data_IF_256242688909
#
_entry.id   IF_256242688909
#
_cell.length_a   1.000
_cell.length_b   1.000
_cell.length_c   1.000
_cell.angle_alpha   90.00
_cell.angle_beta   90.00
_cell.angle_gamma   90.00
#
_symmetry.space_group_name_H-M   'P 1'
#
loop_
_entity.id
_entity.type
_entity.pdbx_description
1 polymer ?
#
# COMPACT_ATOMS: atom_id res chain seq x y z
N UNK A 1 9.26 -2.85 -25.13
CA UNK A 1 9.86 -3.06 -24.01
C UNK A 1 8.93 -4.16 -23.39
N UNK A 2 9.75 -5.47 -22.51
CA UNK A 2 8.42 -6.07 -21.52
C UNK A 2 8.83 -6.13 -20.25
N UNK A 3 8.29 -5.72 -19.69
CA UNK A 3 8.56 -6.07 -17.92
C UNK A 3 7.75 -7.13 -17.31
N UNK A 4 8.51 -7.61 -16.55
CA UNK A 4 7.65 -8.82 -15.60
C UNK A 4 8.12 -8.33 -14.54
N UNK A 5 6.79 -8.43 -13.69
CA UNK A 5 6.35 -7.66 -12.33
C UNK A 5 6.21 -9.33 -11.54
N UNK A 6 7.08 -9.46 -10.69
CA UNK A 6 7.22 -10.00 -9.33
C UNK A 6 7.03 -9.46 -7.73
N UNK A 7 5.38 -9.84 -7.39
CA UNK A 7 5.38 -9.61 -6.44
C UNK A 7 4.51 -10.85 -5.43
N UNK A 8 4.23 -10.46 -3.89
CA UNK A 8 3.28 -11.63 -3.41
C UNK A 8 1.57 -11.42 -3.57
N UNK A 9 1.39 -10.42 -4.33
CA UNK A 9 -0.22 -9.58 -4.03
C UNK A 9 -0.38 -8.81 -5.38
N UNK A 10 -1.68 -9.13 -5.92
CA UNK A 10 -2.38 -7.89 -7.01
C UNK A 10 -3.85 -8.76 -7.42
N UNK A 11 -4.44 -7.20 -7.36
CA UNK A 11 -5.95 -6.82 -8.06
C UNK A 11 -5.57 -8.05 -9.18
N UNK A 12 -7.17 -8.54 -9.71
CA UNK A 12 -8.08 -9.11 -8.86
C UNK A 12 -8.14 -10.23 -8.17
N UNK A 13 -6.99 -10.89 -8.01
CA UNK A 13 -6.34 -12.16 -7.71
C UNK A 13 -6.45 -12.34 -6.27
N UNK A 14 -5.95 -11.46 -5.26
CA UNK A 14 -5.52 -11.28 -3.82
C UNK A 14 -5.02 -10.20 -3.44
N UNK A 15 -5.31 -9.74 -2.75
CA UNK A 15 -5.45 -8.26 -1.68
C UNK A 15 -5.47 -8.71 -0.19
N UNK A 16 -4.46 -8.09 0.19
CA UNK A 16 -4.07 -7.99 1.80
C UNK A 16 -3.62 -6.49 1.98
N UNK A 17 -2.47 -5.50 1.33
CA UNK A 17 -2.77 -4.60 1.16
C UNK A 17 -2.65 -3.34 0.27
N UNK A 18 -1.89 -2.71 -0.04
CA UNK A 18 -1.56 -1.38 -1.18
C UNK A 18 -1.04 -1.94 -2.48
N UNK A 19 0.04 -2.81 -1.92
CA UNK A 19 1.02 -3.42 -2.89
C UNK A 19 0.04 -4.62 -4.20
N UNK A 20 -1.41 -5.29 -3.07
CA UNK A 20 -2.36 -5.63 -4.51
C UNK A 20 -2.77 -4.49 -5.71
N UNK A 21 -3.01 -3.20 -5.10
CA UNK A 21 -3.71 -1.76 -5.45
C UNK A 21 -2.44 -1.18 -6.99
N UNK A 22 -0.98 -1.71 -6.32
CA UNK A 22 0.08 -1.23 -7.32
C UNK A 22 -0.18 -2.47 -8.59
N UNK A 23 -0.30 -3.46 -8.14
CA UNK A 23 0.43 -4.46 -9.31
C UNK A 23 -1.22 -4.74 -9.90
N UNK A 24 -2.49 -4.16 -9.30
CA UNK A 24 -3.69 -4.12 -10.31
C UNK A 24 -4.01 -3.71 -11.18
N UNK A 25 -2.72 -1.79 -10.81
CA UNK A 25 -2.92 -1.19 -11.75
C UNK A 25 -2.00 -0.53 -12.37
N UNK A 26 -0.67 -0.30 -11.78
CA UNK A 26 0.57 -0.36 -12.60
C UNK A 26 0.66 -0.81 -13.94
N UNK A 27 0.58 -2.45 -13.94
CA UNK A 27 0.93 -2.95 -15.16
C UNK A 27 -0.13 -2.55 -16.31
N UNK A 28 -0.90 -1.84 -16.27
CA UNK A 28 -2.10 -2.06 -16.96
C UNK A 28 -1.78 -0.43 -17.76
N UNK A 29 -1.70 0.61 -16.25
CA UNK A 29 -1.12 1.83 -16.75
C UNK A 29 0.02 1.96 -17.98
N UNK A 30 1.20 0.92 -17.13
CA UNK A 30 2.17 1.01 -18.43
C UNK A 30 1.86 -0.13 -19.80
N UNK A 31 0.93 -0.76 -19.85
CA UNK A 31 0.34 -0.80 -20.88
C UNK A 31 0.02 0.29 -21.98
N UNK A 32 -0.37 1.26 -21.23
CA UNK A 32 -1.38 2.46 -22.37
C UNK A 32 0.61 3.36 -22.46
N UNK A 33 1.63 3.27 -21.79
CA UNK A 33 2.35 3.95 -22.09
C UNK A 33 3.06 2.98 -23.18
N UNK A 34 2.78 2.02 -23.78
CA UNK A 34 3.70 0.96 -24.34
C UNK A 34 4.80 0.03 -24.34
N UNK A 35 4.54 -0.15 -22.66
CA UNK A 35 5.38 -1.41 -22.17
C UNK A 35 4.30 -2.57 -21.90
N UNK A 36 4.85 -3.53 -22.32
CA UNK A 36 3.99 -4.89 -21.98
C UNK A 36 4.60 -5.22 -20.61
N UNK A 37 3.40 -5.78 -20.13
CA UNK A 37 3.90 -6.25 -18.61
C UNK A 37 3.32 -7.47 -18.10
N UNK A 38 4.09 -8.88 -17.34
CA UNK A 38 3.68 -9.24 -17.20
C UNK A 38 3.99 -9.75 -15.52
N UNK A 39 2.67 -10.08 -14.83
CA UNK A 39 2.96 -9.86 -13.59
C UNK A 39 2.56 -11.52 -13.12
N UNK A 40 4.05 -12.41 -12.00
CA UNK A 40 4.29 -13.03 -11.68
C UNK A 40 3.99 -13.49 -9.91
N UNK A 41 3.30 -14.18 -9.33
CA UNK A 41 2.77 -14.33 -8.24
C UNK A 41 2.87 -15.93 -7.96
N UNK A 42 2.76 -16.02 -6.55
CA UNK A 42 2.63 -17.40 -5.96
C UNK A 42 0.51 -17.95 -6.31
N UNK A 43 0.64 -19.16 -6.50
CA UNK A 43 -0.30 -19.84 -6.29
C UNK A 43 -1.05 -19.96 -4.96
N UNK A 44 -1.94 -19.25 -4.47
CA UNK A 44 -2.67 -19.10 -3.24
C UNK A 44 -3.74 -19.99 -3.51
N UNK A 45 -4.30 -21.27 -2.67
CA UNK A 45 -5.42 -21.82 -2.90
C UNK A 45 -7.13 -20.54 -2.77
N UNK A 46 -7.17 -19.63 -1.74
CA UNK A 46 -7.69 -18.42 -1.58
C UNK A 46 -7.95 -18.01 -3.21
N UNK A 47 -7.25 -17.66 -4.01
CA UNK A 47 -7.83 -17.06 -5.54
C UNK A 47 -8.58 -18.01 -6.21
N UNK A 48 -9.82 -17.45 -6.20
CA UNK A 48 -10.86 -18.05 -6.31
C UNK A 48 -11.11 -17.47 -8.21
N UNK A 49 -10.16 -16.81 -8.86
CA UNK A 49 -10.31 -16.90 -10.24
C UNK A 49 -10.34 -17.79 -10.90
N UNK A 50 -10.43 -18.06 -12.15
CA UNK A 50 -10.55 -19.41 -13.12
C UNK A 50 -8.85 -19.03 -13.88
N UNK A 51 -7.97 -20.02 -13.25
CA UNK A 51 -6.74 -20.07 -13.90
C UNK A 51 -6.35 -20.91 -14.59
N UNK A 52 -5.92 -20.84 -16.29
CA UNK A 52 -5.07 -22.20 -17.05
C UNK A 52 -4.22 -22.93 -16.84
N UNK A 53 -3.87 -23.96 -16.37
CA UNK A 53 -2.83 -24.57 -16.47
C UNK A 53 -1.88 -23.91 -17.70
N UNK A 54 -0.81 -23.88 -17.42
CA UNK A 54 0.23 -23.61 -18.69
C UNK A 54 1.40 -24.71 -18.41
N UNK A 55 1.50 -25.77 -17.36
CA UNK A 55 2.86 -26.68 -17.55
C UNK A 55 3.13 -27.20 -16.00
N UNK A 56 4.73 -27.38 -16.35
CA UNK A 56 5.75 -27.63 -15.17
C UNK A 56 7.00 -26.53 -15.22
N UNK A 57 6.86 -26.40 -13.77
CA UNK A 57 8.47 -25.59 -14.30
C UNK A 57 9.58 -26.14 -13.28
N UNK A 58 10.84 -27.01 -13.52
CA UNK A 58 12.16 -27.47 -12.38
C UNK A 58 12.69 -26.14 -12.01
N UNK A 59 12.80 -26.56 -10.45
CA UNK A 59 14.01 -25.50 -10.01
C UNK A 59 14.33 -26.05 -8.88
N UNK A 60 15.23 -25.49 -8.46
CA UNK A 60 15.65 -25.81 -7.37
C UNK A 60 15.68 -25.20 -6.48
N UNK A 61 15.37 -25.87 -5.09
CA UNK A 61 15.02 -25.53 -3.24
C UNK A 61 15.65 -26.52 -2.42
N UNK A 62 16.02 -25.93 -1.33
CA UNK A 62 16.58 -26.43 -0.03
C UNK A 62 17.87 -27.43 -0.71
N UNK A 63 18.55 -27.18 -1.61
CA UNK A 63 19.46 -28.10 -2.21
C UNK A 63 19.15 -29.49 -3.10
N UNK A 64 18.06 -29.30 -3.44
CA UNK A 64 17.38 -30.47 -4.52
C UNK A 64 16.63 -29.63 -5.34
N UNK A 65 16.21 -30.74 -6.77
CA UNK A 65 15.35 -30.51 -7.73
C UNK A 65 13.78 -30.53 -7.42
N UNK A 66 12.94 -29.43 -7.87
CA UNK A 66 11.66 -29.31 -7.22
C UNK A 66 11.11 -29.15 -8.51
N UNK A 67 9.72 -29.22 -8.44
CA UNK A 67 8.43 -28.64 -9.45
C UNK A 67 7.28 -27.85 -9.37
N UNK A 68 7.21 -26.83 -9.85
CA UNK A 68 6.17 -26.10 -9.45
C UNK A 68 5.16 -26.06 -10.87
N UNK A 69 3.90 -26.42 -10.66
CA UNK A 69 2.60 -25.50 -11.28
C UNK A 69 2.92 -24.42 -11.86
N UNK A 70 3.04 -23.82 -13.00
CA UNK A 70 2.52 -22.54 -13.79
C UNK A 70 0.92 -22.52 -14.46
N UNK A 71 0.96 -21.52 -13.52
CA UNK A 71 -0.99 -21.51 -14.36
C UNK A 71 -0.64 -19.65 -15.15
N UNK A 72 -1.89 -19.24 -15.75
CA UNK A 72 -1.94 -18.25 -16.26
C UNK A 72 -3.31 -17.66 -16.26
N UNK A 73 -3.38 -16.03 -16.52
CA UNK A 73 -4.44 -15.73 -16.35
C UNK A 73 -4.46 -14.45 -17.30
N UNK A 74 -5.48 -13.53 -17.65
CA UNK A 74 -5.51 -12.49 -18.67
C UNK A 74 -6.60 -11.50 -17.73
N UNK A 75 -6.03 -10.35 -16.82
CA UNK A 75 -6.72 -9.23 -16.65
C UNK A 75 -6.61 -7.91 -17.34
N UNK A 76 -7.36 -6.90 -17.48
CA UNK A 76 -7.01 -6.08 -17.71
C UNK A 76 -6.13 -5.59 -18.71
N UNK A 77 -6.01 -6.44 -20.02
CA UNK A 77 -5.00 -6.71 -21.03
C UNK A 77 -3.42 -7.02 -20.66
N UNK A 78 -4.03 -7.27 -18.97
CA UNK A 78 -2.03 -7.57 -18.79
C UNK A 78 -2.04 -9.21 -18.40
N UNK A 79 -0.88 -9.96 -18.69
CA UNK A 79 -0.69 -11.15 -18.49
C UNK A 79 -0.36 -11.49 -17.10
N UNK A 80 -1.03 -12.36 -16.22
CA UNK A 80 -0.55 -13.15 -15.28
C UNK A 80 -0.59 -14.36 -15.45
N UNK A 81 0.73 -14.58 -14.66
CA UNK A 81 1.35 -16.60 -14.11
C UNK A 81 1.18 -16.40 -12.74
N UNK A 82 1.31 -17.59 -12.62
CA UNK A 82 1.00 -17.79 -10.75
C UNK A 82 1.99 -19.56 -11.14
N UNK A 83 2.92 -19.21 -10.07
CA UNK A 83 3.60 -20.77 -9.67
C UNK A 83 3.07 -21.27 -8.22
N UNK A 84 3.10 -22.11 -8.57
CA UNK A 84 2.39 -23.27 -7.62
C UNK A 84 3.46 -24.07 -6.75
N UNK A 85 4.34 -23.47 -5.52
CA UNK A 85 5.19 -24.34 -5.04
C UNK A 85 5.36 -24.96 -4.09
N UNK A 86 4.03 -24.78 -3.59
CA UNK A 86 3.35 -25.48 -2.66
C UNK A 86 1.76 -25.34 -2.83
N UNK A 87 0.98 -26.56 -2.84
CA UNK A 87 -0.67 -26.94 -3.14
C UNK A 87 -0.70 -26.59 -1.73
N UNK A 88 -0.79 -26.59 -0.59
CA UNK A 88 -1.35 -26.10 0.75
C UNK A 88 -1.02 -24.72 1.17
N UNK A 89 -0.73 -23.65 0.15
CA UNK A 89 -0.32 -22.08 0.59
C UNK A 89 -1.60 -21.53 0.13
N UNK A 90 -2.46 -21.19 1.35
CA UNK A 90 -3.87 -20.79 1.04
C UNK A 90 -3.92 -19.70 1.12
N UNK A 91 -3.15 -18.63 1.72
CA UNK A 91 -3.19 -17.28 1.43
C UNK A 91 -2.26 -16.76 1.57
N UNK A 92 -1.75 -15.34 1.27
CA UNK A 92 -0.09 -14.53 1.24
C UNK A 92 -0.29 -14.17 2.92
N UNK A 93 1.26 -14.39 3.27
CA UNK A 93 1.85 -13.83 4.75
C UNK A 93 1.70 -15.50 5.84
N UNK A 94 1.25 -16.29 5.14
CA UNK A 94 0.77 -17.40 6.06
C UNK A 94 2.03 -18.54 6.47
N UNK A 95 2.37 -18.32 7.54
CA UNK A 95 3.64 -19.30 8.33
C UNK A 95 3.74 -20.76 7.61
N UNK A 96 4.84 -21.34 7.10
CA UNK A 96 6.12 -20.86 7.21
C UNK A 96 6.43 -19.53 6.40
N UNK A 97 6.27 -18.91 6.13
CA UNK A 97 6.22 -17.37 5.03
C UNK A 97 7.64 -17.21 4.52
N UNK A 98 8.78 -17.34 5.46
CA UNK A 98 10.09 -16.97 4.75
C UNK A 98 10.75 -18.16 3.87
N UNK A 99 10.28 -19.71 4.08
CA UNK A 99 10.27 -20.92 3.29
C UNK A 99 9.46 -20.66 2.29
N UNK A 100 7.71 -20.25 1.88
CA UNK A 100 7.27 -20.15 1.14
C UNK A 100 7.63 -19.36 0.11
N UNK A 101 8.12 -18.32 0.28
CA UNK A 101 8.51 -17.10 -0.37
C UNK A 101 9.96 -17.13 -0.90
N UNK A 102 11.08 -18.15 -0.48
CA UNK A 102 12.28 -18.04 -0.68
C UNK A 102 12.03 -19.14 -2.10
N UNK A 103 11.42 -20.45 -1.62
CA UNK A 103 10.88 -21.43 -2.76
C UNK A 103 10.02 -20.72 -4.01
N UNK A 104 9.33 -19.74 -3.83
CA UNK A 104 9.16 -18.92 -5.02
C UNK A 104 9.80 -17.68 -5.74
N UNK A 105 10.79 -17.26 -5.08
CA UNK A 105 11.73 -16.44 -5.19
C UNK A 105 12.81 -17.46 -6.34
N UNK A 106 13.20 -18.40 -5.85
CA UNK A 106 13.76 -19.62 -6.58
C UNK A 106 12.77 -20.36 -7.81
N UNK A 107 11.94 -20.29 -7.99
CA UNK A 107 10.96 -20.93 -8.85
C UNK A 107 10.72 -19.68 -9.42
N UNK A 108 10.31 -18.58 -9.47
CA UNK A 108 10.52 -17.40 -10.38
C UNK A 108 11.50 -17.13 -11.13
N UNK A 109 13.16 -17.30 -10.44
CA UNK A 109 13.49 -17.28 -11.05
C UNK A 109 14.36 -18.02 -12.33
N UNK A 110 13.88 -19.21 -11.84
CA UNK A 110 14.13 -20.19 -12.83
C UNK A 110 12.71 -19.88 -14.06
N UNK A 111 11.43 -19.57 -13.53
CA UNK A 111 11.13 -19.06 -14.74
C UNK A 111 11.46 -18.15 -15.48
N UNK A 112 11.74 -17.02 -14.95
CA UNK A 112 12.27 -15.99 -15.88
C UNK A 112 13.88 -16.67 -16.81
N UNK A 113 14.29 -17.66 -16.25
CA UNK A 113 15.35 -17.68 -17.23
C UNK A 113 15.05 -18.35 -18.10
N UNK A 114 13.92 -18.90 -18.70
CA UNK A 114 13.21 -19.51 -19.84
C UNK A 114 12.74 -18.91 -20.52
N UNK A 115 12.21 -17.58 -20.07
CA UNK A 115 11.28 -16.14 -20.89
C UNK A 115 11.79 -15.31 -21.54
N UNK A 116 11.02 -14.76 -22.46
CA UNK A 116 11.87 -13.24 -23.17
C UNK A 116 11.45 -12.13 -22.71
N UNK A 117 12.53 -11.36 -21.72
CA UNK A 117 11.71 -10.31 -21.25
C UNK A 117 12.80 -9.45 -21.34
N UNK A 118 12.90 -8.24 -21.10
CA UNK A 118 13.99 -7.12 -21.03
C UNK A 118 14.04 -6.33 -19.55
N UNK A 119 13.16 -6.68 -18.84
CA UNK A 119 13.48 -6.23 -17.43
C UNK A 119 12.76 -7.04 -16.62
N UNK A 120 12.93 -6.93 -15.35
CA UNK A 120 12.56 -7.51 -13.86
C UNK A 120 12.43 -6.34 -13.10
N UNK A 121 11.35 -6.13 -12.49
CA UNK A 121 10.80 -5.54 -11.53
C UNK A 121 10.01 -6.02 -10.43
N UNK A 122 10.94 -6.53 -9.32
CA UNK A 122 10.21 -6.86 -8.28
C UNK A 122 9.62 -5.85 -6.65
N UNK A 123 9.03 -6.75 -6.28
CA UNK A 123 8.64 -5.75 -5.35
C UNK A 123 8.22 -6.11 -3.61
N UNK A 124 8.78 -5.59 -2.95
CA UNK A 124 9.23 -5.75 -1.41
C UNK A 124 10.33 -7.35 -1.07
N UNK A 125 10.26 -7.71 0.12
CA UNK A 125 10.75 -8.72 0.63
C UNK A 125 10.73 -9.93 -0.16
N UNK A 126 9.43 -10.42 -0.65
CA UNK A 126 9.23 -11.57 -1.00
C UNK A 126 9.47 -12.16 -1.97
N UNK A 127 10.12 -11.04 -3.14
CA UNK A 127 10.53 -10.98 -4.74
C UNK A 127 11.86 -10.73 -4.32
N UNK A 128 12.65 -9.94 -3.24
CA UNK A 128 14.12 -9.66 -3.10
C UNK A 128 15.04 -10.76 -3.24
N UNK A 129 14.78 -12.05 -3.20
CA UNK A 129 15.43 -12.79 -3.15
C UNK A 129 15.61 -13.16 -5.19
N UNK A 130 14.72 -12.79 -5.66
CA UNK A 130 14.87 -13.07 -6.90
C UNK A 130 15.42 -12.02 -7.43
N UNK A 131 15.63 -11.08 -7.55
CA UNK A 131 16.61 -9.91 -7.34
C UNK A 131 17.94 -10.25 -7.78
N UNK A 132 18.30 -11.04 -6.78
CA UNK A 132 19.74 -11.38 -6.28
C UNK A 132 20.12 -13.01 -8.10
N UNK A 133 18.86 -13.14 -8.25
CA UNK A 133 18.61 -14.68 -8.62
C UNK A 133 18.85 -14.15 -10.59
N UNK A 134 18.15 -12.90 -10.67
CA UNK A 134 18.05 -12.68 -11.94
C UNK A 134 19.23 -12.33 -13.16
N UNK A 135 19.33 -12.16 -14.27
CA UNK A 135 20.22 -11.92 -15.30
C UNK A 135 19.73 -11.05 -16.23
N UNK A 136 18.69 -10.16 -16.04
CA UNK A 136 18.41 -9.51 -17.00
C UNK A 136 18.53 -7.45 -15.98
N UNK A 137 18.76 -6.61 -16.27
CA UNK A 137 18.42 -5.57 -15.50
C UNK A 137 17.36 -5.60 -14.48
N UNK A 138 17.65 -4.97 -13.37
CA UNK A 138 16.75 -5.00 -11.98
C UNK A 138 16.02 -3.83 -11.70
N UNK A 139 14.73 -3.92 -11.44
CA UNK A 139 14.05 -2.33 -10.49
C UNK A 139 13.80 -3.24 -8.76
N UNK A 140 13.99 -2.69 -7.62
CA UNK A 140 13.42 -3.34 -6.68
C UNK A 140 12.68 -2.31 -6.01
N UNK A 141 11.25 -2.82 -5.65
CA UNK A 141 10.38 -1.10 -5.36
C UNK A 141 10.57 -2.05 -3.77
N UNK A 142 10.59 -0.89 -3.18
CA UNK A 142 10.08 -0.68 -0.95
C UNK A 142 8.65 -0.35 -1.69
N UNK A 143 7.85 -0.89 -0.82
CA UNK A 143 6.37 -0.55 -0.53
C UNK A 143 6.18 -0.33 0.57
N UNK A 144 7.25 -1.54 1.34
CA UNK A 144 6.87 -0.88 3.16
C UNK A 144 8.20 -1.63 3.93
N UNK A 145 9.26 -0.65 4.10
CA UNK A 145 10.33 -1.22 4.85
C UNK A 145 10.16 -1.65 6.15
N UNK A 146 9.04 -1.52 6.68
CA UNK A 146 8.63 -2.52 7.75
C UNK A 146 9.41 -3.83 7.59
N UNK A 147 9.04 -4.49 6.57
CA UNK A 147 9.04 -6.62 6.18
C UNK A 147 10.31 -6.12 5.22
N UNK A 148 11.20 -7.28 5.78
CA UNK A 148 12.73 -7.08 5.30
C UNK A 148 12.90 -8.64 5.06
N UNK A 149 12.42 -9.56 5.53
CA UNK A 149 12.43 -10.82 5.07
C UNK A 149 13.98 -11.77 5.65
N UNK A 150 13.49 -11.24 6.81
CA UNK A 150 15.01 -11.63 8.02
C UNK A 150 14.63 -12.73 8.47
N UNK A 151 15.81 -13.82 8.81
CA UNK A 151 15.93 -15.14 8.71
C UNK A 151 17.43 -15.65 9.25
N UNK A 152 17.53 -16.76 9.81
CA UNK A 152 18.73 -17.55 10.56
C UNK A 152 19.41 -17.66 9.49
N UNK A 153 21.11 -17.45 8.70
CA UNK A 153 22.14 -17.72 8.32
C UNK A 153 21.85 -19.34 8.03
N UNK A 154 21.39 -20.19 8.69
CA UNK A 154 21.45 -21.89 8.48
C UNK A 154 20.43 -21.94 8.41
N UNK A 155 19.38 -21.40 8.47
CA UNK A 155 17.62 -21.72 7.75
C UNK A 155 17.75 -20.90 6.46
N UNK A 156 18.18 -19.94 6.26
CA UNK A 156 18.62 -19.71 4.78
C UNK A 156 19.70 -20.83 4.34
N UNK A 157 20.45 -20.99 4.04
CA UNK A 157 21.27 -22.18 3.32
C UNK A 157 20.51 -23.73 3.01
N UNK A 158 19.77 -23.67 4.23
CA UNK A 158 18.99 -25.15 4.40
C UNK A 158 17.90 -24.45 3.04
N UNK A 159 17.25 -23.68 2.87
CA UNK A 159 16.20 -23.27 2.50
C UNK A 159 16.43 -23.15 0.64
N UNK A 160 17.97 -22.46 0.74
CA UNK A 160 18.23 -22.01 -0.94
C UNK A 160 19.46 -23.13 -1.63
N UNK A 161 20.02 -23.50 -0.47
CA UNK A 161 21.29 -24.45 -0.94
C UNK A 161 22.43 -23.58 -1.00
N UNK A 162 22.02 -22.68 -0.61
CA UNK A 162 23.38 -21.46 -0.93
C UNK A 162 23.93 -20.74 0.71
N UNK A 163 25.24 -20.90 1.07
CA UNK A 163 25.47 -19.83 2.25
C UNK A 163 25.11 -18.58 1.74
N UNK A 164 24.90 -17.28 3.02
CA UNK A 164 24.51 -16.40 2.75
C UNK A 164 25.93 -15.78 2.79
N UNK A 165 26.42 -14.51 1.90
CA UNK A 165 27.38 -13.84 1.70
C UNK A 165 26.77 -12.63 2.51
N UNK A 166 28.11 -11.58 2.69
CA UNK A 166 27.83 -10.18 3.71
C UNK A 166 27.45 -9.52 2.70
N UNK A 167 26.88 -9.38 1.77
CA UNK A 167 25.83 -8.61 1.13
C UNK A 167 23.68 -8.86 1.65
N UNK A 168 23.88 -10.54 2.07
CA UNK A 168 22.91 -11.38 2.47
C UNK A 168 22.53 -10.78 4.38
N UNK A 169 23.79 -10.46 4.82
CA UNK A 169 24.13 -10.45 6.20
C UNK A 169 23.63 -9.21 6.60
N UNK A 170 23.12 -8.90 7.89
CA UNK A 170 22.86 -7.59 8.63
C UNK A 170 21.97 -7.64 10.30
N UNK A 171 23.53 -7.63 11.05
CA UNK A 171 22.66 -7.60 12.56
C UNK A 171 22.92 -8.98 12.93
N UNK A 172 23.82 -10.39 12.15
CA UNK A 172 24.31 -11.56 12.46
C UNK A 172 22.59 -12.34 11.66
N UNK A 173 22.03 -11.84 11.12
CA UNK A 173 20.72 -12.55 10.12
C UNK A 173 20.83 -11.90 8.57
N UNK A 174 20.05 -13.18 7.92
CA UNK A 174 19.96 -12.95 6.29
C UNK A 174 18.87 -11.68 6.62
N UNK A 175 19.14 -10.83 5.34
CA UNK A 175 18.01 -9.98 4.92
C UNK A 175 17.77 -10.26 3.90
N UNK A 176 16.87 -10.34 3.42
CA UNK A 176 16.60 -10.00 1.97
C UNK A 176 16.34 -9.22 1.60
N UNK A 177 15.86 -8.54 1.75
CA UNK A 177 15.15 -6.58 1.56
C UNK A 177 16.92 -6.22 1.33
N UNK A 178 18.02 -5.86 2.35
CA UNK A 178 18.95 -5.35 2.02
C UNK A 178 19.90 -6.73 0.62
N UNK A 179 19.92 -7.25 0.54
CA UNK A 179 20.45 -8.60 -0.40
C UNK A 179 20.22 -8.25 -2.23
N UNK A 180 18.71 -7.82 -2.01
CA UNK A 180 18.24 -6.76 -2.99
C UNK A 180 18.32 -5.56 -3.39
N UNK A 181 18.39 -4.78 -2.57
CA UNK A 181 18.76 -3.36 -2.58
C UNK A 181 20.43 -3.12 -2.63
N UNK A 182 20.89 -3.88 -2.58
CA UNK A 182 22.60 -3.83 -3.25
C UNK A 182 22.56 -4.48 -4.36
N UNK A 183 22.01 -5.70 -4.71
CA UNK A 183 21.93 -6.40 -6.42
C UNK A 183 20.93 -5.45 -7.16
N UNK A 184 19.71 -4.70 -6.90
CA UNK A 184 19.20 -3.89 -8.25
C UNK A 184 20.07 -3.02 -8.72
N UNK A 185 19.56 -3.00 -9.92
CA UNK A 185 20.16 -2.01 -10.69
C UNK A 185 19.58 -0.32 -10.33
N UNK A 186 17.99 -0.91 -10.33
CA UNK A 186 17.39 0.68 -8.97
C UNK A 186 16.57 0.02 -8.39
N UNK A 187 16.64 0.97 -7.71
CA UNK A 187 16.03 1.13 -6.15
C UNK A 187 14.64 2.12 -5.66
N UNK A 188 13.23 1.72 -5.90
CA UNK A 188 12.13 2.91 -6.11
C UNK A 188 11.96 2.57 -4.51
N UNK A 189 10.80 3.59 -4.48
CA UNK A 189 10.05 3.49 -3.06
C UNK A 189 8.90 4.34 -3.72
N UNK A 190 7.61 4.41 -2.82
CA UNK A 190 6.14 4.59 -3.42
C UNK A 190 5.89 6.21 -3.23
N UNK A 191 7.01 7.05 -2.66
CA UNK A 191 6.89 8.09 -2.67
C UNK A 191 8.66 9.46 -2.56
N UNK A 192 9.07 10.06 -3.04
CA UNK A 192 9.94 10.95 -2.98
C UNK A 192 10.57 11.35 -1.98
N UNK A 193 9.31 12.15 -0.60
CA UNK A 193 9.71 12.04 0.37
C UNK A 193 10.02 10.81 1.52
N UNK A 194 9.37 9.96 0.84
CA UNK A 194 9.37 8.58 1.88
C UNK A 194 11.19 7.90 1.30
N UNK A 195 11.40 8.36 0.09
CA UNK A 195 13.00 8.33 -0.16
C UNK A 195 14.07 8.87 0.28
N UNK A 196 13.44 9.87 0.63
CA UNK A 196 14.58 10.46 1.67
C UNK A 196 14.26 10.24 3.21
N UNK A 197 13.56 9.90 3.60
CA UNK A 197 12.75 9.70 5.01
C UNK A 197 13.71 8.32 5.30
N UNK A 198 13.31 7.29 4.52
CA UNK A 198 14.25 5.94 4.92
C UNK A 198 15.61 5.80 4.88
N UNK A 199 16.17 7.10 4.85
CA UNK A 199 17.74 7.13 4.78
C UNK A 199 17.75 7.68 5.88
N UNK A 200 17.03 7.73 6.58
CA UNK A 200 17.20 8.39 8.30
C UNK A 200 17.15 7.21 9.20
N UNK A 201 17.65 7.10 10.32
CA UNK A 201 17.80 6.43 11.28
C UNK A 201 15.85 6.14 11.61
N UNK A 202 15.56 6.92 12.19
CA UNK A 202 13.73 7.20 12.15
C UNK A 202 13.04 6.58 11.38
N UNK A 203 13.54 6.43 9.49
CA UNK A 203 12.40 6.13 9.60
C UNK A 203 12.98 4.47 8.72
N UNK A 204 14.31 4.36 8.35
CA UNK A 204 15.41 3.44 8.14
C UNK A 204 14.96 2.14 8.34
N UNK A 205 14.46 1.91 9.59
CA UNK A 205 13.99 0.33 10.12
C UNK A 205 15.58 -0.76 10.17
N UNK A 206 16.58 -0.31 10.54
CA UNK A 206 17.80 -0.70 10.82
C UNK A 206 18.97 -0.53 9.23
N UNK A 207 18.14 -0.37 7.80
CA UNK A 207 18.80 -0.18 6.36
C UNK A 207 18.88 0.97 6.12
N UNK A 208 18.77 2.01 7.33
CA UNK A 208 19.29 3.59 6.89
C UNK A 208 20.70 3.81 5.93
N UNK A 209 21.46 2.87 6.58
CA UNK A 209 23.06 2.87 5.88
C UNK A 209 23.26 2.24 4.99
N UNK A 210 22.58 1.36 4.44
CA UNK A 210 22.38 0.87 3.05
C UNK A 210 22.05 1.24 2.08
N UNK A 211 20.37 1.94 2.57
CA UNK A 211 19.57 2.50 1.93
C UNK A 211 20.54 4.07 1.27
N UNK A 212 21.56 4.13 2.46
CA UNK A 212 22.35 5.95 1.92
C UNK A 212 23.26 5.69 1.01
N UNK A 213 24.10 4.58 0.82
CA UNK A 213 24.77 3.26 0.28
C UNK A 213 24.36 3.39 -1.13
N UNK A 214 23.11 3.45 -1.62
CA UNK A 214 22.48 2.95 -2.54
C UNK A 214 21.45 4.34 -3.32
N UNK A 215 21.57 5.29 -2.36
CA UNK A 215 20.88 6.56 -2.77
C UNK A 215 21.23 7.17 -4.39
N UNK A 216 21.99 6.63 -5.26
CA UNK A 216 22.19 7.11 -6.40
C UNK A 216 21.79 6.53 -7.42
N UNK A 217 20.65 5.24 -6.92
CA UNK A 217 19.87 4.51 -7.45
C UNK A 217 18.65 3.80 -6.71
N UNK A 218 18.31 4.93 -5.75
CA UNK A 218 17.28 5.21 -4.60
C UNK A 218 16.61 6.81 -5.36
N UNK A 219 15.02 6.23 -5.95
CA UNK A 219 14.13 7.40 -5.99
C UNK A 219 12.92 7.17 -5.56
N UNK A 220 12.15 8.11 -5.64
CA UNK A 220 10.75 7.84 -4.80
C UNK A 220 9.72 8.07 -6.33
N UNK A 221 8.48 7.30 -6.53
CA UNK A 221 7.64 7.96 -7.22
C UNK A 221 6.36 7.03 -6.90
N UNK A 222 5.21 8.33 -6.88
CA UNK A 222 4.08 7.77 -6.16
C UNK A 222 3.37 7.00 -6.76
N UNK A 223 2.49 6.28 -5.91
CA UNK A 223 1.30 5.48 -6.93
C UNK A 223 0.31 6.25 -6.98
N UNK A 224 -0.56 5.80 -8.01
CA UNK A 224 -1.42 6.27 -8.48
C UNK A 224 -2.77 5.64 -7.96
N UNK A 225 -3.73 6.48 -8.30
CA UNK A 225 -5.08 5.55 -7.61
C UNK A 225 -6.16 5.18 -8.81
N UNK A 226 -6.29 4.11 -8.95
CA UNK A 226 -7.52 3.60 -9.80
C UNK A 226 -8.87 4.61 -9.45
N UNK A 227 -8.83 5.67 -10.58
CA UNK A 227 -9.83 6.61 -10.74
C UNK A 227 -11.09 6.24 -11.42
N UNK A 228 -11.19 4.80 -12.02
CA UNK A 228 -12.39 4.61 -12.63
C UNK A 228 -13.13 4.16 -11.29
N UNK A 229 -12.75 2.59 -10.46
CA UNK A 229 -12.70 2.58 -9.14
C UNK A 229 -13.18 3.20 -7.93
N UNK A 230 -12.10 4.17 -7.51
CA UNK A 230 -12.39 5.54 -6.98
C UNK A 230 -12.96 6.51 -7.71
N UNK A 231 -14.39 6.56 -7.69
CA UNK A 231 -15.18 7.91 -9.08
C UNK A 231 -16.42 8.34 -8.03
N UNK A 232 -16.52 9.21 -7.14
CA UNK A 232 -17.76 9.56 -7.02
C UNK A 232 -19.37 9.50 -7.83
N UNK A 233 -18.82 10.06 -8.93
CA UNK A 233 -19.97 10.14 -9.84
C UNK A 233 -20.47 8.90 -10.14
N UNK A 234 -19.61 7.79 -10.23
CA UNK A 234 -20.53 6.68 -10.69
C UNK A 234 -20.43 5.34 -9.41
N UNK A 235 -20.13 5.58 -8.64
CA UNK A 235 -19.60 4.88 -7.40
C UNK A 235 -21.17 4.75 -7.02
N UNK A 236 -21.42 3.07 -6.92
CA UNK A 236 -22.70 2.38 -6.50
C UNK A 236 -22.99 2.07 -5.09
N UNK A 237 -21.95 2.56 -3.96
CA UNK A 237 -22.00 2.54 -2.62
C UNK A 237 -22.63 3.74 -2.10
N UNK A 238 -22.45 4.57 -3.04
CA UNK A 238 -22.91 5.87 -1.97
C UNK A 238 -24.45 6.03 -2.72
N UNK A 239 -25.35 6.65 -1.37
CA UNK A 239 -26.70 7.09 -1.68
C UNK A 239 -26.47 7.97 -3.11
N UNK A 240 -25.94 8.82 -2.96
CA UNK A 240 -25.88 10.16 -4.07
C UNK A 240 -24.70 9.84 -4.51
N UNK A 241 -24.55 10.27 -5.91
CA UNK A 241 -23.50 10.16 -7.07
C UNK A 241 -23.08 11.80 -6.79
N UNK A 242 -21.79 12.00 -7.12
CA UNK A 242 -21.29 13.55 -7.34
C UNK A 242 -20.34 13.91 -7.86
N UNK A 243 -20.15 15.01 -8.03
CA UNK A 243 -18.41 15.49 -8.73
C UNK A 243 -18.03 16.52 -7.80
N UNK A 244 -17.10 17.32 -8.33
CA UNK A 244 -16.68 19.12 -7.68
C UNK A 244 -17.73 19.83 -8.11
N UNK A 245 -18.78 19.55 -9.17
CA UNK A 245 -19.54 20.21 -9.19
C UNK A 245 -20.99 20.96 -8.38
N UNK A 246 -21.33 19.51 -7.63
CA UNK A 246 -22.08 18.96 -7.34
C UNK A 246 -21.87 18.59 -5.42
N UNK A 247 -21.35 19.47 -4.94
CA UNK A 247 -20.74 18.71 -3.47
C UNK A 247 -22.13 19.15 -2.32
N UNK A 248 -23.08 19.80 -2.90
CA UNK A 248 -24.44 19.58 -1.89
C UNK A 248 -25.08 18.24 -1.82
N UNK A 249 -24.81 17.12 -2.96
CA UNK A 249 -24.76 15.85 -2.63
C UNK A 249 -23.97 15.05 -1.70
N UNK A 250 -22.69 15.80 -1.61
CA UNK A 250 -21.72 14.96 -1.09
C UNK A 250 -22.71 15.42 0.91
N UNK A 251 -22.86 16.39 1.11
CA UNK A 251 -23.81 16.82 2.35
C UNK A 251 -24.94 15.71 2.57
N UNK A 252 -25.72 15.51 1.43
CA UNK A 252 -26.62 14.40 1.90
C UNK A 252 -25.69 13.23 1.88
N UNK A 253 -24.89 13.04 1.54
CA UNK A 253 -24.28 11.23 2.03
C UNK A 253 -23.76 11.78 3.53
N UNK A 254 -23.31 12.80 3.70
CA UNK A 254 -23.04 13.20 4.90
C UNK A 254 -24.30 12.87 6.10
N UNK A 255 -25.34 13.39 6.25
CA UNK A 255 -26.82 13.50 6.81
C UNK A 255 -26.93 11.68 6.60
N UNK A 256 -27.06 11.28 5.54
CA UNK A 256 -27.24 9.76 5.74
C UNK A 256 -25.93 9.09 6.33
N UNK A 257 -24.71 9.34 6.59
CA UNK A 257 -23.72 8.63 7.35
C UNK A 257 -24.38 8.53 8.40
N UNK A 258 -24.79 10.09 8.73
CA UNK A 258 -24.97 10.18 10.42
C UNK A 258 -25.55 9.78 10.79
N UNK A 259 -27.25 9.79 9.83
CA UNK A 259 -28.37 8.77 10.34
C UNK A 259 -28.20 7.57 10.96
N UNK A 260 -27.50 6.52 9.84
CA UNK A 260 -27.36 5.51 9.84
C UNK A 260 -25.98 5.05 11.10
N UNK A 261 -25.89 5.68 11.32
CA UNK A 261 -24.97 5.45 12.75
C UNK A 261 -24.98 6.20 13.78
N UNK A 262 -26.81 6.77 13.70
CA UNK A 262 -26.73 7.61 15.04
C UNK A 262 -26.28 8.32 15.50
N UNK A 263 -25.65 9.06 14.97
CA UNK A 263 -24.50 10.10 15.03
C UNK A 263 -25.11 11.55 15.00
N UNK A 264 -24.53 12.68 15.82
CA UNK A 264 -25.34 14.01 15.70
C UNK A 264 -25.55 14.80 14.37
N UNK A 265 -26.20 14.80 13.66
CA UNK A 265 -26.05 15.54 12.16
C UNK A 265 -26.28 17.00 12.32
N UNK A 266 -25.86 17.55 13.26
CA UNK A 266 -25.57 19.29 13.42
C UNK A 266 -24.03 19.46 13.51
N UNK A 267 -23.62 18.22 13.84
CA UNK A 267 -21.53 18.14 13.80
C UNK A 267 -20.75 17.82 12.71
N UNK A 268 -19.79 18.33 12.09
CA UNK A 268 -18.68 18.20 10.93
C UNK A 268 -18.35 16.00 11.62
N UNK A 269 -18.80 15.36 10.76
CA UNK A 269 -17.62 13.95 10.48
C UNK A 269 -16.07 14.33 10.62
N UNK A 270 -15.35 13.60 11.53
CA UNK A 270 -14.38 13.16 11.01
C UNK A 270 -13.88 11.88 10.57
N UNK A 271 -13.72 11.29 9.88
CA UNK A 271 -13.57 9.72 9.07
C UNK A 271 -12.73 8.88 8.88
N UNK A 272 -12.53 7.58 9.45
CA UNK A 272 -11.61 7.07 9.20
C UNK A 272 -11.09 5.59 8.83
N UNK A 273 -10.88 5.02 7.94
CA UNK A 273 -10.42 4.05 7.11
C UNK A 273 -9.17 3.31 6.95
N UNK A 274 -8.81 2.84 8.28
CA UNK A 274 -7.58 2.20 8.33
C UNK A 274 -6.88 0.67 9.17
N UNK A 275 -6.03 -0.12 8.91
CA UNK A 275 -5.55 -0.27 9.86
C UNK A 275 -5.57 -0.11 11.19
N UNK A 276 -5.60 -1.22 12.18
CA UNK A 276 -5.18 -0.44 13.58
C UNK A 276 -4.10 -0.56 14.01
N UNK A 277 -2.82 0.03 13.51
CA UNK A 277 -1.63 -0.48 14.03
C UNK A 277 -0.99 0.66 14.87
N UNK A 278 0.22 0.67 15.77
CA UNK A 278 0.96 1.25 15.97
C UNK A 278 1.29 2.51 14.65
N UNK A 279 1.69 1.70 13.90
CA UNK A 279 2.26 2.82 12.66
C UNK A 279 1.10 3.79 12.33
N UNK A 280 0.00 3.36 12.45
CA UNK A 280 -1.10 4.31 12.19
C UNK A 280 -1.41 5.33 13.05
N UNK A 281 -0.99 5.25 14.22
CA UNK A 281 -1.06 6.17 15.16
C UNK A 281 -2.74 6.42 15.90
N UNK A 282 -3.25 5.58 15.74
CA UNK A 282 -4.90 5.66 16.15
C UNK A 282 -4.68 5.15 18.06
N UNK A 283 -3.59 5.08 18.66
CA UNK A 283 -3.49 5.14 19.73
C UNK A 283 -3.15 6.28 20.10
N UNK A 284 -2.59 7.78 19.53
CA UNK A 284 -2.76 8.85 19.82
C UNK A 284 -3.93 9.56 19.78
N UNK A 285 -4.79 8.95 18.19
CA UNK A 285 -6.33 9.43 18.64
C UNK A 285 -7.07 9.02 19.56
N UNK A 286 -6.90 8.06 20.35
CA UNK A 286 -7.88 7.16 20.88
C UNK A 286 -7.36 7.95 22.65
N UNK A 287 -6.03 8.64 22.65
CA UNK A 287 -5.71 9.28 24.06
C UNK A 287 -6.33 10.45 24.31
N UNK A 288 -6.75 11.39 23.09
CA UNK A 288 -6.67 12.78 22.82
C UNK A 288 -7.98 12.92 22.07
N UNK A 289 -8.96 12.11 22.22
CA UNK A 289 -10.53 11.57 21.44
C UNK A 289 -11.36 12.35 22.49
N UNK A 290 -11.46 12.32 23.56
CA UNK A 290 -12.20 13.20 24.23
C UNK A 290 -12.18 15.06 23.76
N UNK A 291 -11.06 15.25 23.93
CA UNK A 291 -10.64 16.65 23.90
C UNK A 291 -11.48 17.00 21.90
N UNK A 292 -10.54 15.90 21.16
CA UNK A 292 -11.34 16.42 19.71
C UNK A 292 -12.69 16.44 19.64
N UNK A 293 -13.29 15.76 20.84
CA UNK A 293 -14.74 15.67 20.56
C UNK A 293 -15.23 17.26 21.19
N UNK A 294 -14.49 17.83 22.03
CA UNK A 294 -14.85 18.99 22.60
C UNK A 294 -14.50 20.25 21.67
N UNK A 295 -13.74 19.82 20.41
CA UNK A 295 -14.27 20.47 19.16
C UNK A 295 -15.36 20.99 18.73
N UNK A 296 -16.39 19.83 18.78
CA UNK A 296 -17.81 19.62 18.62
C UNK A 296 -17.59 18.93 17.16
N UNK A 297 -16.97 17.55 16.84
CA UNK A 297 -17.12 16.89 15.77
C UNK A 297 -17.44 15.38 15.78
N UNK A 298 -18.13 14.62 15.06
CA UNK A 298 -18.32 13.31 15.19
C UNK A 298 -17.32 12.80 14.57
N UNK A 299 -17.32 11.10 14.94
CA UNK A 299 -15.71 10.64 15.06
C UNK A 299 -16.43 9.16 14.09
N UNK A 300 -15.43 8.97 13.29
CA UNK A 300 -16.03 7.51 12.62
C UNK A 300 -15.06 6.88 12.02
N UNK A 301 -14.85 5.83 12.59
CA UNK A 301 -13.56 4.90 12.37
C UNK A 301 -14.24 3.48 11.77
N UNK A 302 -13.67 3.05 11.08
CA UNK A 302 -13.49 1.45 10.39
C UNK A 302 -12.23 0.91 10.40
N UNK A 303 -11.94 -0.01 10.81
CA UNK A 303 -10.50 -0.98 10.74
C UNK A 303 -10.70 -1.97 11.29
N UNK A 304 -9.73 -2.67 11.31
CA UNK A 304 -9.17 -3.75 12.87
C UNK A 304 -7.55 -3.91 12.81
N UNK A 305 -7.51 -4.42 13.55
CA UNK A 305 -5.95 -4.81 14.40
C UNK A 305 -5.83 -5.31 15.29
N UNK A 306 -4.55 -4.27 16.55
CA UNK A 306 -3.93 -4.64 17.49
C UNK A 306 -5.52 -4.56 18.77
N UNK A 307 -5.45 -6.03 18.79
CA UNK A 307 -6.87 -5.92 20.14
C UNK A 307 -7.27 -4.70 21.49
N UNK A 308 -6.21 -4.16 21.97
CA UNK A 308 -5.80 -3.13 22.43
C UNK A 308 -6.61 -1.81 21.72
N UNK A 309 -6.33 -1.50 20.86
CA UNK A 309 -6.81 -0.61 20.30
C UNK A 309 -8.23 -0.59 19.23
N UNK A 310 -8.95 -2.03 19.22
CA UNK A 310 -10.34 -2.08 18.81
C UNK A 310 -11.24 -2.37 20.50
N UNK A 311 -10.31 -2.77 21.53
CA UNK A 311 -10.97 -2.70 22.64
C UNK A 311 -11.57 -1.22 22.76
N UNK A 312 -10.44 -0.51 22.73
CA UNK A 312 -10.59 1.06 22.99
C UNK A 312 -11.22 2.24 22.38
N UNK A 313 -11.42 2.00 20.74
CA UNK A 313 -12.45 1.92 20.10
C UNK A 313 -14.09 2.06 20.47
N UNK A 314 -14.15 0.76 20.86
CA UNK A 314 -15.24 -0.05 20.87
C UNK A 314 -15.81 0.42 22.65
N UNK A 315 -15.32 0.83 23.15
CA UNK A 315 -15.21 1.47 25.03
C UNK A 315 -15.99 3.35 24.72
N UNK A 316 -15.17 3.28 23.98
CA UNK A 316 -14.86 5.29 23.11
C UNK A 316 -16.49 5.35 22.50
N UNK A 317 -16.89 4.53 21.47
CA UNK A 317 -18.30 3.83 20.93
C UNK A 317 -19.54 3.83 21.74
N UNK A 318 -18.97 2.94 22.86
CA UNK A 318 -20.21 2.90 23.99
C UNK A 318 -20.26 4.01 24.76
N UNK A 319 -19.03 4.64 25.42
CA UNK A 319 -19.17 6.18 26.13
C UNK A 319 -19.89 7.40 25.35
N UNK A 320 -19.75 7.50 24.40
CA UNK A 320 -20.14 8.59 23.18
C UNK A 320 -20.67 8.07 22.09
N UNK A 321 -22.40 7.48 22.55
CA UNK A 321 -22.58 6.58 21.17
C UNK A 321 -23.40 7.67 20.40
N UNK A 322 -23.29 8.87 20.53
CA UNK A 322 -24.39 10.05 19.69
C UNK A 322 -22.58 10.67 18.92
N UNK A 323 -21.82 10.52 19.34
CA UNK A 323 -20.60 11.36 18.68
C UNK A 323 -19.63 10.58 18.30
N UNK A 324 -19.24 9.00 18.26
CA UNK A 324 -18.58 8.18 17.82
C UNK A 324 -18.98 7.09 17.81
N UNK A 325 -18.48 6.14 16.55
CA UNK A 325 -19.13 4.82 15.74
C UNK A 325 -17.42 4.37 15.45
N UNK A 326 -17.70 3.37 15.74
CA UNK A 326 -16.72 2.36 15.77
C UNK A 326 -17.17 0.98 14.98
N UNK A 327 -16.44 0.72 13.94
CA UNK A 327 -16.73 -0.91 13.04
C UNK A 327 -15.32 -1.35 12.90
N UNK A 328 -15.42 -2.50 13.77
CA UNK A 328 -13.96 -3.50 13.54
C UNK A 328 -14.60 -4.54 12.38
N UNK A 329 -14.17 -4.43 11.15
CA UNK A 329 -14.14 -5.14 9.91
C UNK A 329 -13.88 -4.58 9.23
N UNK A 330 -13.73 -5.62 7.94
CA UNK A 330 -13.23 -4.85 6.62
C UNK A 330 -14.06 -5.09 5.85
N UNK A 331 -14.50 -3.84 5.24
CA UNK A 331 -16.31 -3.38 4.87
C UNK A 331 -16.30 -2.27 3.84
N UNK A 332 -16.10 -2.46 2.72
CA UNK A 332 -15.79 -2.20 1.80
C UNK A 332 -17.00 -0.70 1.29
N UNK A 333 -18.04 -1.45 1.05
CA UNK A 333 -19.19 -0.43 1.25
C UNK A 333 -19.49 0.47 2.04
N UNK A 334 -18.89 0.01 3.18
CA UNK A 334 -18.92 1.46 4.62
C UNK A 334 -17.92 1.82 4.09
N UNK A 335 -16.28 1.78 3.87
CA UNK A 335 -15.29 2.40 3.67
C UNK A 335 -15.72 3.90 2.36
N UNK A 336 -16.01 3.27 1.06
CA UNK A 336 -17.22 4.57 0.38
C UNK A 336 -18.06 5.40 1.04
N UNK A 337 -18.92 4.70 1.62
CA UNK A 337 -19.70 5.52 2.13
C UNK A 337 -19.14 6.46 3.31
N UNK A 338 -18.11 6.28 4.33
CA UNK A 338 -17.06 6.93 4.70
C UNK A 338 -16.56 8.24 4.33
N UNK A 339 -15.08 7.31 2.80
CA UNK A 339 -14.85 8.41 1.90
C UNK A 339 -16.27 9.59 1.21
N UNK A 340 -16.80 9.28 0.74
CA UNK A 340 -18.19 10.14 0.19
C UNK A 340 -19.19 10.65 1.38
N UNK A 341 -19.12 10.37 2.88
CA UNK A 341 -19.57 11.03 3.42
C UNK A 341 -19.27 12.12 4.47
N UNK A 342 -17.85 11.97 5.07
CA UNK A 342 -17.06 12.17 6.25
C UNK A 342 -17.20 13.79 5.45
N UNK A 343 -17.15 14.94 6.58
CA UNK A 343 -16.26 16.06 6.03
C UNK A 343 -14.94 16.28 6.13
N UNK A 344 -14.29 15.64 7.09
CA UNK A 344 -13.04 15.38 6.84
C UNK A 344 -12.02 13.73 7.31
N UNK A 345 -10.82 13.49 6.81
CA UNK A 345 -10.51 12.31 6.73
C UNK A 345 -9.16 12.22 7.96
N UNK A 346 -9.20 11.88 8.59
CA UNK A 346 -7.91 11.91 9.38
C UNK A 346 -6.52 11.15 9.23
N UNK A 347 -6.06 10.79 9.29
CA UNK A 347 -4.51 10.15 8.92
C UNK A 347 -3.52 10.32 9.73
N UNK A 348 -3.24 10.26 11.19
CA UNK A 348 -2.33 10.24 12.02
C UNK A 348 -1.12 9.32 12.29
N UNK A 349 -0.65 8.67 10.64
CA UNK A 349 0.12 7.72 11.08
C UNK A 349 1.98 8.68 10.96
N UNK A 350 2.54 7.30 11.99
CA UNK A 350 3.74 7.65 12.17
C UNK A 350 4.80 7.57 11.24
N UNK A 351 4.68 6.83 10.62
CA UNK A 351 5.34 6.71 8.97
C UNK A 351 4.10 6.06 8.12
N UNK A 352 4.07 6.28 7.16
CA UNK A 352 3.35 6.49 5.58
C UNK A 352 4.32 6.46 4.54
N UNK A 353 4.38 5.38 3.77
CA UNK A 353 5.23 5.28 2.34
C UNK A 353 5.07 6.37 1.34
N UNK A 354 3.41 5.84 1.36
CA UNK A 354 2.54 6.36 0.17
C UNK A 354 1.44 6.81 0.64
N UNK A 355 0.81 6.08 0.78
CA UNK A 355 -0.93 6.30 1.43
C UNK A 355 -1.91 5.98 0.32
N UNK A 356 -2.99 5.22 0.01
CA UNK A 356 -3.74 5.72 -0.82
C UNK A 356 -4.70 6.09 -0.27
N UNK A 357 -5.19 6.41 1.20
CA UNK A 357 -6.18 7.00 1.49
C UNK A 357 -6.49 8.21 1.83
N UNK A 358 -5.47 9.17 1.67
CA UNK A 358 -5.79 10.75 1.16
C UNK A 358 -5.69 10.63 -0.09
N UNK A 359 -5.18 10.08 -0.79
CA UNK A 359 -5.78 10.30 -2.87
C UNK A 359 -7.19 10.01 -2.64
N UNK A 360 -7.69 8.92 -2.47
CA UNK A 360 -9.45 8.75 -2.36
C UNK A 360 -9.86 9.57 -1.22
N UNK A 361 -9.92 10.13 -0.10
CA UNK A 361 -10.19 11.12 0.84
C UNK A 361 -10.27 12.09 -0.34
N UNK A 362 -9.34 12.76 -0.69
CA UNK A 362 -9.13 14.20 -1.59
C UNK A 362 -10.26 14.09 -3.01
N UNK A 363 -10.18 12.53 -3.80
CA UNK A 363 -10.77 12.09 -4.61
C UNK A 363 -12.52 12.24 -4.28
N UNK A 364 -12.89 11.89 -3.19
CA UNK A 364 -14.16 11.67 -2.67
C UNK A 364 -14.54 13.55 -1.88
N UNK A 365 -14.00 14.32 -2.13
CA UNK A 365 -13.95 15.92 -1.74
C UNK A 365 -13.76 16.01 -0.34
N UNK A 366 -13.29 14.92 0.53
CA UNK A 366 -13.03 14.94 1.66
C UNK A 366 -11.54 15.28 2.65
N UNK A 367 -11.28 16.26 2.63
CA UNK A 367 -9.68 17.11 3.08
C UNK A 367 -8.97 16.03 4.29
N UNK A 368 -8.05 15.87 3.81
CA UNK A 368 -7.55 14.89 5.12
C UNK A 368 -6.97 16.14 6.11
N UNK A 369 -6.73 15.20 6.97
CA UNK A 369 -6.29 16.06 8.14
C UNK A 369 -4.91 14.44 8.58
N UNK A 370 -3.51 15.51 7.88
CA UNK A 370 -2.82 14.20 7.99
C UNK A 370 -1.31 14.42 9.05
N UNK A 371 -0.44 13.82 9.20
CA UNK A 371 0.70 14.04 10.07
C UNK A 371 1.31 14.05 8.40
N UNK A 372 2.49 15.18 8.83
CA UNK A 372 3.61 15.42 7.57
C UNK A 372 4.70 14.57 7.31
N UNK A 373 4.49 13.42 6.73
CA UNK A 373 5.12 11.86 6.99
C UNK A 373 4.82 10.93 5.43
N UNK A 374 6.09 10.84 4.67
CA UNK A 374 6.57 10.06 3.90
C UNK A 374 5.47 10.45 2.60
N UNK A 375 4.34 9.77 1.98
CA UNK A 375 3.50 10.09 1.06
C UNK A 375 2.72 10.70 1.65
N UNK A 376 2.13 11.15 2.43
CA UNK A 376 1.21 11.90 2.74
C UNK A 376 1.58 13.44 2.84
N UNK A 377 2.58 13.54 3.50
CA UNK A 377 3.39 15.14 2.85
C UNK A 377 3.47 15.38 1.54
N UNK A 378 3.81 14.60 0.37
CA UNK A 378 3.87 14.59 -1.22
C UNK A 378 2.44 14.77 -1.40
N UNK A 379 1.16 14.51 -1.26
CA UNK A 379 0.07 14.45 -1.43
C UNK A 379 -0.60 15.53 -1.26
N UNK A 380 -0.53 15.66 0.76
CA UNK A 380 -1.40 16.60 0.58
C UNK A 380 -1.03 18.29 0.70
N UNK A 381 -1.55 19.14 -0.05
CA UNK A 381 -1.16 20.48 -0.17
C UNK A 381 -1.62 21.00 1.04
N UNK A 382 -0.85 21.87 2.33
CA UNK A 382 -1.50 21.94 3.28
C UNK A 382 -1.98 23.55 3.44
N UNK A 383 -3.41 23.75 3.56
CA UNK A 383 -4.48 24.45 3.72
C UNK A 383 -5.14 25.02 2.19
N UNK A 384 -4.20 23.71 1.16
CA UNK A 384 -5.26 24.00 -0.11
C UNK A 384 -5.98 22.86 -0.17
N UNK A 385 -5.62 21.63 -0.02
CA UNK A 385 -6.02 20.09 -0.20
C UNK A 385 -6.53 19.51 1.45
N UNK A 386 -6.22 19.75 1.51
CA UNK A 386 -6.09 19.31 3.52
C UNK A 386 -5.49 20.05 4.66
N UNK A 387 -4.73 19.64 5.66
CA UNK A 387 -3.82 20.02 6.58
C UNK A 387 -3.13 18.91 7.47
N UNK A 388 -1.69 19.52 7.42
CA UNK A 388 -0.76 18.90 7.29
C UNK A 388 -0.39 19.15 9.08
N UNK A 389 0.16 18.22 9.91
CA UNK A 389 0.67 18.61 11.00
C UNK A 389 2.07 17.41 11.17
N UNK A 390 2.91 18.00 12.27
CA UNK A 390 4.33 17.63 11.77
C UNK A 390 4.42 16.30 13.15
N UNK A 391 3.98 16.76 14.75
CA UNK A 391 4.17 15.74 15.41
C UNK A 391 3.44 14.26 15.20
N UNK A 392 3.80 13.54 15.63
CA UNK A 392 3.35 12.19 15.84
C UNK A 392 2.53 12.17 17.55
N UNK A 393 1.83 13.05 17.95
CA UNK A 393 1.45 13.22 19.50
C UNK A 393 -0.06 13.38 19.33
N UNK A 394 -0.37 12.97 20.51
CA UNK A 394 -1.79 13.32 21.26
C UNK A 394 -2.38 14.72 20.60
N UNK A 395 -1.47 15.45 20.63
CA UNK A 395 -1.15 17.64 20.65
C UNK A 395 -0.99 17.52 19.13
N UNK A 396 -0.78 16.77 18.79
CA UNK A 396 -0.75 17.17 17.12
C UNK A 396 -1.52 16.94 16.55
N UNK A 397 -2.71 15.55 16.76
CA UNK A 397 -3.77 15.47 16.35
C UNK A 397 -5.04 16.48 16.35
N UNK A 398 -4.81 16.70 18.11
CA UNK A 398 -5.69 17.91 18.28
C UNK A 398 -5.52 18.88 17.65
N UNK A 399 -4.28 20.06 17.44
CA UNK A 399 -4.07 20.81 16.89
C UNK A 399 -4.35 20.89 15.38
N UNK A 400 -3.95 19.44 14.44
CA UNK A 400 -4.41 19.47 13.01
C UNK A 400 -5.90 19.24 13.11
N UNK A 401 -6.82 18.66 13.60
CA UNK A 401 -8.50 19.02 14.17
C UNK A 401 -8.53 19.98 14.17
N UNK A 402 -8.31 21.07 15.48
CA UNK A 402 -8.70 22.46 15.78
C UNK A 402 -8.46 23.42 14.05
N UNK A 403 -6.92 23.43 13.89
CA UNK A 403 -6.81 23.87 12.64
C UNK A 403 -7.60 23.10 11.19
N UNK A 404 -7.96 22.54 10.72
CA UNK A 404 -9.13 22.10 10.18
C UNK A 404 -10.90 22.34 10.41
N UNK A 405 -10.80 23.14 11.33
CA UNK A 405 -12.04 23.46 11.67
C UNK A 405 -12.16 24.66 11.63
N UNK A 406 -11.17 25.49 11.61
CA UNK A 406 -11.19 26.56 11.18
C UNK A 406 -10.70 27.35 9.61
N UNK A 407 -10.75 26.01 9.15
CA UNK A 407 -10.72 26.29 7.64
C UNK A 407 -12.44 26.20 6.83
N UNK A 408 -12.83 26.89 5.42
CA UNK A 408 -13.64 26.06 4.83
C UNK A 408 -13.60 25.58 4.00
N UNK A 409 -14.21 24.15 4.75
CA UNK A 409 -14.05 22.94 3.71
C UNK A 409 -14.37 23.10 2.40
N UNK A 410 -15.28 23.15 1.44
CA UNK A 410 -15.30 23.29 0.30
C UNK A 410 -14.62 23.61 -0.42
N UNK A 411 -13.81 24.77 -0.75
CA UNK A 411 -12.44 24.77 -1.77
C UNK A 411 -11.67 24.11 -1.51
N UNK A 412 -11.27 23.14 0.07
CA UNK A 412 -10.35 22.36 0.43
C UNK A 412 -10.43 20.80 -1.20
N UNK A 413 -12.29 20.83 -0.33
CA UNK A 413 -12.27 19.27 -0.92
C UNK A 413 -12.38 20.11 -2.64
N UNK A 414 -12.91 21.17 -3.34
CA UNK A 414 -13.08 21.24 -4.92
C UNK A 414 -11.54 20.86 -5.15
N UNK A 415 -10.68 21.60 -4.54
CA UNK A 415 -9.15 21.61 -4.69
C UNK A 415 -8.82 20.06 -4.70
N UNK A 416 -9.05 19.12 -3.56
CA UNK A 416 -8.59 18.04 -3.19
C UNK A 416 -9.21 17.21 -4.69
N UNK A 417 -10.60 17.01 -5.40
CA UNK A 417 -11.21 16.35 -6.32
C UNK A 417 -10.64 16.86 -8.06
N UNK A 418 -9.96 17.99 -7.75
CA UNK A 418 -9.51 18.10 -9.11
C UNK A 418 -7.85 17.64 -9.25
N UNK A 419 -7.34 17.07 -8.33
CA UNK A 419 -5.65 16.71 -8.63
C UNK A 419 -5.61 15.35 -9.31
N UNK A 420 -4.94 15.45 -10.52
CA UNK A 420 -4.72 14.22 -10.70
C UNK A 420 -3.42 13.01 -9.81
N UNK A 421 -4.49 12.23 -9.62
CA UNK A 421 -4.21 10.74 -8.54
C UNK A 421 -3.57 9.81 -9.96
N UNK A 422 -4.15 10.08 -11.26
CA UNK A 422 -4.40 8.85 -11.88
C UNK A 422 -2.84 8.31 -12.27
N UNK A 423 -3.10 7.16 -12.59
CA UNK A 423 -1.44 6.32 -12.96
C UNK A 423 -0.86 6.79 -14.18
N UNK A 424 -1.45 7.66 -14.61
CA UNK A 424 -0.58 8.06 -16.47
C UNK A 424 0.80 8.63 -16.01
N UNK A 425 0.81 9.85 -15.29
CA UNK A 425 1.44 10.21 -15.15
C UNK A 425 2.74 9.37 -14.40
N UNK A 426 2.84 8.31 -13.62
CA UNK A 426 3.44 7.36 -12.61
C UNK A 426 3.86 6.66 -13.79
N UNK A 427 3.17 6.06 -14.53
CA UNK A 427 3.32 4.98 -15.81
C UNK A 427 4.71 5.54 -16.47
N UNK A 428 4.44 7.12 -16.70
CA UNK A 428 5.69 7.49 -17.40
C UNK A 428 6.39 7.73 -16.87
N UNK A 429 7.00 8.18 -15.30
CA UNK A 429 8.13 8.22 -15.06
C UNK A 429 8.59 6.72 -14.80
N UNK A 430 7.71 5.37 -14.75
CA UNK A 430 8.27 4.41 -14.49
C UNK A 430 9.04 3.64 -16.03
N UNK A 431 8.33 4.16 -16.56
CA UNK A 431 9.08 3.62 -18.39
C UNK A 431 10.19 4.83 -18.58
N UNK A 432 9.99 5.89 -18.55
CA UNK A 432 11.38 6.42 -17.72
C UNK A 432 12.21 6.05 -17.58
N UNK A 433 12.46 5.31 -16.26
CA UNK A 433 13.16 5.25 -15.71
C UNK A 433 13.79 3.18 -16.50
N UNK A 434 13.19 2.66 -16.48
CA UNK A 434 13.24 1.43 -17.53
C UNK A 434 13.74 1.90 -18.82
N UNK A 435 13.91 2.76 -19.04
CA UNK A 435 14.41 3.21 -20.74
C UNK A 435 15.62 3.57 -20.40
N UNK A 436 15.99 4.22 -19.16
CA UNK A 436 17.32 4.74 -18.34
C UNK A 436 18.01 3.47 -18.25
N UNK A 437 17.66 2.68 -17.76
CA UNK A 437 18.41 1.39 -17.24
C UNK A 437 18.66 0.07 -18.85
N UNK A 438 18.19 0.54 -19.99
CA UNK A 438 18.24 -0.16 -20.99
C UNK A 438 19.40 0.03 -22.14
N UNK A 439 19.28 1.45 -21.68
CA UNK A 439 20.73 2.39 -22.74
C UNK A 439 21.93 2.36 -22.04
#
# INVERSE_FOLDING_TARGET
MHVVHVAAEALPFVKVGGLADVLGSLPRALAAEGVRSTVLLPRYAEIAHPLEPQGELAYRCCGEARRARVWGAEAGGVAYRFLEVDPDWSAPYEPPEDARYLAFAQAAAAWLAGERYDLLHAHDWHAAYTVRLARRPTVFTIHNLAFQGELEPDRFERLTGTAPDAELLHEGRVNLMKGALLAADRVTTVSPRYAREIQTPEYGMGLDGVLRSVADKLSGILNGLDTEYWNPATDGFLPQKYDADHLERKRRNRMTLLAALRLDPGLPAVGAVTRLTWQKGFDLVLETLPQVLDLGVNFVLLGTGEAELERGFAEAARRYPRRVAFHAAFDEARAHRIYGGADFFLMPSRYEPCGLAQMIAMRYGTPPIARATGGLADTVEDGVTGVLFEEASPEGVLAGVERMLDLDAEPLARAGMTRDFSWGPRARAYRKLYEEILT
#
